data_IF_529796454221
#
_entry.id   IF_529796454221
#
_cell.length_a   1.000
_cell.length_b   1.000
_cell.length_c   1.000
_cell.angle_alpha   90.00
_cell.angle_beta   90.00
_cell.angle_gamma   90.00
#
_symmetry.space_group_name_H-M   'P 1'
#
loop_
_entity.id
_entity.type
_entity.pdbx_description
1 polymer ?
#
# COMPACT_ATOMS: atom_id res chain seq x y z
N UNK A 1 0.07 18.59 9.03
CA UNK A 1 0.97 16.87 9.29
C UNK A 1 1.94 17.07 8.43
N UNK A 2 3.30 15.95 8.54
CA UNK A 2 4.07 16.38 7.97
C UNK A 2 4.15 14.37 6.93
N UNK A 3 4.46 14.33 5.80
CA UNK A 3 4.60 12.96 5.08
C UNK A 3 4.31 11.71 5.94
N UNK A 4 5.31 11.95 6.98
CA UNK A 4 5.36 10.47 8.45
C UNK A 4 4.12 10.41 8.48
N UNK A 5 3.14 11.29 8.83
CA UNK A 5 2.06 10.96 9.67
C UNK A 5 0.86 10.31 8.54
N UNK A 6 0.98 11.24 7.38
CA UNK A 6 0.45 10.07 6.32
C UNK A 6 0.50 8.48 5.72
N UNK A 7 2.16 8.66 5.86
CA UNK A 7 2.61 7.49 5.51
C UNK A 7 2.23 5.87 6.66
N UNK A 8 2.08 6.51 7.99
CA UNK A 8 2.02 5.63 9.03
C UNK A 8 1.04 4.53 9.02
N UNK A 9 1.04 3.56 9.17
CA UNK A 9 -0.71 2.25 9.40
C UNK A 9 -0.98 2.41 10.86
N UNK A 10 -1.87 2.78 11.12
CA UNK A 10 -2.49 2.62 11.73
C UNK A 10 -3.15 1.17 12.34
N UNK A 11 -3.12 0.96 13.89
CA UNK A 11 -3.43 -0.34 14.06
C UNK A 11 -4.79 -0.43 13.68
N UNK A 12 -5.71 0.18 13.53
CA UNK A 12 -6.75 0.09 12.90
C UNK A 12 -6.94 -0.31 11.50
N UNK A 13 -5.96 0.39 10.38
CA UNK A 13 -6.43 0.27 9.41
C UNK A 13 -5.31 -1.22 9.23
N UNK A 14 -4.27 -1.91 9.95
CA UNK A 14 -3.68 -3.05 9.92
C UNK A 14 -5.03 -3.78 9.86
N UNK A 15 -5.73 -3.95 10.91
CA UNK A 15 -6.77 -4.85 11.06
C UNK A 15 -7.25 -5.11 10.02
N UNK A 16 -7.94 -3.95 9.23
CA UNK A 16 -8.97 -3.64 7.62
C UNK A 16 -8.28 -4.44 7.01
N UNK A 17 -6.99 -4.09 6.82
CA UNK A 17 -6.54 -5.14 5.33
C UNK A 17 -5.79 -6.09 5.50
N UNK A 18 -5.83 -7.11 6.88
CA UNK A 18 -5.67 -8.13 7.25
C UNK A 18 -6.84 -9.24 6.84
N UNK A 19 -7.73 -8.61 7.79
CA UNK A 19 -9.54 -8.89 7.58
C UNK A 19 -9.38 -9.36 5.83
N UNK A 20 -9.41 -8.19 5.29
CA UNK A 20 -9.65 -7.85 3.72
C UNK A 20 -8.85 -8.93 2.66
N UNK A 21 -7.69 -9.20 3.28
CA UNK A 21 -6.52 -10.11 2.55
C UNK A 21 -6.96 -11.81 3.37
N UNK A 22 -7.93 -11.78 3.96
CA UNK A 22 -8.00 -13.52 4.55
C UNK A 22 -6.75 -13.57 5.65
N UNK A 23 -6.71 -13.05 5.98
CA UNK A 23 -5.51 -13.55 7.01
C UNK A 23 -4.44 -13.89 6.69
N UNK A 24 -3.88 -13.76 5.55
CA UNK A 24 -2.32 -14.35 4.42
C UNK A 24 -1.54 -13.21 3.81
N UNK A 25 -0.76 -14.10 3.06
CA UNK A 25 -0.08 -13.12 2.30
C UNK A 25 -0.48 -13.22 0.98
N UNK A 26 -0.65 -12.19 0.19
CA UNK A 26 -1.95 -12.12 -0.94
C UNK A 26 -0.54 -13.11 -2.43
N UNK A 27 0.37 -13.15 -2.33
CA UNK A 27 1.44 -13.80 -2.87
C UNK A 27 1.47 -14.72 -2.84
N UNK A 28 2.09 -15.44 -1.39
CA UNK A 28 2.30 -16.93 -1.44
C UNK A 28 1.33 -17.20 -0.81
N UNK A 29 -0.05 -16.90 -0.03
CA UNK A 29 -0.98 -17.42 0.72
C UNK A 29 -0.93 -17.80 2.31
N UNK A 30 0.64 -18.10 2.75
CA UNK A 30 0.88 -18.30 3.93
C UNK A 30 0.54 -17.63 4.92
N UNK A 31 -0.09 -17.68 6.23
CA UNK A 31 -1.00 -17.33 6.96
C UNK A 31 -0.13 -16.85 8.32
N UNK A 32 1.05 -17.24 8.33
CA UNK A 32 2.17 -16.42 9.55
C UNK A 32 2.88 -15.61 9.03
N UNK A 33 3.88 -14.90 9.78
CA UNK A 33 4.78 -13.89 9.85
C UNK A 33 4.62 -12.59 8.71
N UNK A 34 3.11 -12.29 9.05
CA UNK A 34 2.45 -11.09 8.14
C UNK A 34 2.42 -10.04 8.53
N UNK A 35 2.85 -8.97 7.45
CA UNK A 35 3.59 -7.61 7.67
C UNK A 35 2.65 -7.19 6.69
N UNK A 36 2.41 -5.76 6.91
CA UNK A 36 1.26 -4.66 6.18
C UNK A 36 2.41 -4.07 5.34
N UNK A 37 2.45 -4.30 4.37
CA UNK A 37 3.13 -3.78 2.82
C UNK A 37 2.74 -2.73 2.45
N UNK A 38 3.52 -1.20 2.35
CA UNK A 38 3.25 -0.33 1.24
C UNK A 38 3.40 -0.90 -0.37
N UNK A 39 2.56 -0.90 -1.27
CA UNK A 39 2.27 -0.83 -2.61
C UNK A 39 3.61 0.07 -3.14
N UNK A 40 2.78 1.87 -2.83
CA UNK A 40 4.06 2.64 -3.18
C UNK A 40 4.36 2.66 -1.61
N UNK A 41 5.93 2.81 -1.64
CA UNK A 41 6.90 2.99 -0.58
C UNK A 41 6.02 4.36 -0.14
N UNK A 42 6.80 4.42 1.23
CA UNK A 42 6.70 5.26 2.38
C UNK A 42 7.23 6.48 1.81
N UNK A 43 8.84 6.02 1.48
CA UNK A 43 10.21 6.99 1.28
C UNK A 43 9.36 7.81 -0.19
N UNK A 44 8.69 7.41 -1.06
CA UNK A 44 8.15 8.13 -1.84
C UNK A 44 6.57 8.37 -1.78
N UNK A 45 6.25 8.69 -0.31
CA UNK A 45 5.06 9.24 -0.08
C UNK A 45 4.33 8.51 -0.20
N UNK A 46 4.18 7.75 -0.26
CA UNK A 46 3.10 6.44 0.07
C UNK A 46 2.36 6.16 1.40
N UNK A 47 1.01 6.09 1.14
CA UNK A 47 -0.05 6.25 2.27
C UNK A 47 -0.41 4.83 3.19
N UNK A 48 -0.17 5.11 4.17
CA UNK A 48 -1.08 4.01 4.99
C UNK A 48 -2.78 3.83 5.06
N UNK A 49 -2.74 4.06 3.88
CA UNK A 49 -4.06 3.51 3.90
C UNK A 49 -4.42 1.75 3.14
N UNK A 50 -6.02 1.61 3.36
CA UNK A 50 -5.74 0.48 2.51
C UNK A 50 -5.82 0.17 1.38
N UNK A 51 -6.08 1.23 0.70
CA UNK A 51 -6.00 1.49 -0.91
C UNK A 51 -4.32 1.45 -1.23
N UNK A 52 -3.50 1.00 -0.60
CA UNK A 52 -2.09 1.30 -0.73
C UNK A 52 -1.83 0.30 0.03
N UNK A 53 -2.02 -0.81 0.74
CA UNK A 53 -1.38 -1.55 1.50
C UNK A 53 -2.29 -3.24 1.31
N UNK A 54 -1.04 -3.96 1.64
CA UNK A 54 -1.26 -5.32 1.26
C UNK A 54 -0.74 -6.28 2.34
N UNK A 55 -1.11 -7.47 2.68
CA UNK A 55 -0.55 -7.94 3.75
C UNK A 55 0.46 -9.14 3.03
N UNK A 56 1.37 -8.84 3.15
CA UNK A 56 3.16 -9.94 2.66
C UNK A 56 3.34 -10.53 4.38
N UNK A 57 3.67 -11.69 3.59
CA UNK A 57 4.80 -12.66 4.67
C UNK A 57 6.40 -11.88 4.61
N UNK A 58 7.13 -11.98 5.33
CA UNK A 58 8.19 -11.28 5.51
C UNK A 58 9.10 -11.40 4.12
N UNK A 59 9.08 -13.03 4.00
CA UNK A 59 9.58 -13.04 2.94
C UNK A 59 9.44 -12.66 1.64
N UNK A 60 8.09 -12.32 1.26
CA UNK A 60 7.50 -11.69 -0.09
C UNK A 60 7.59 -10.48 -0.10
N UNK A 61 7.55 -9.68 1.36
CA UNK A 61 7.50 -8.40 1.63
C UNK A 61 9.17 -8.15 1.78
N UNK A 62 10.07 -8.58 2.15
CA UNK A 62 11.46 -8.51 1.52
C UNK A 62 12.08 -8.65 0.50
N UNK A 63 11.76 -9.53 -0.20
CA UNK A 63 11.72 -9.53 -1.84
C UNK A 63 10.95 -8.46 -2.60
N UNK A 64 10.03 -8.22 -2.10
CA UNK A 64 9.42 -6.65 -2.97
C UNK A 64 9.84 -5.27 -2.60
N UNK A 65 10.46 -5.09 -1.11
CA UNK A 65 11.17 -4.23 -0.78
C UNK A 65 12.53 -4.05 -1.47
N UNK A 66 13.57 -4.76 -1.08
CA UNK A 66 14.88 -5.26 -0.83
C UNK A 66 14.80 -6.72 -2.08
N UNK A 67 14.49 -7.12 -2.59
CA UNK A 67 14.60 -8.64 -2.90
C UNK A 67 14.72 -8.67 -4.66
N UNK A 68 14.85 -7.48 -5.24
CA UNK A 68 14.48 -7.67 -6.41
C UNK A 68 13.44 -7.97 -7.50
N UNK A 69 12.45 -8.42 -6.59
CA UNK A 69 10.89 -8.57 -7.15
C UNK A 69 10.16 -7.27 -7.15
N UNK A 70 10.67 -6.14 -7.22
CA UNK A 70 9.65 -4.75 -6.83
C UNK A 70 8.71 -4.71 -7.77
N UNK A 71 9.44 -5.12 -9.46
CA UNK A 71 8.02 -4.67 -10.46
C UNK A 71 7.60 -5.78 -10.68
N UNK A 72 8.08 -7.46 -10.58
CA UNK A 72 7.12 -8.55 -10.95
C UNK A 72 6.03 -8.31 -9.74
N UNK A 73 6.16 -8.56 -8.22
CA UNK A 73 5.39 -8.11 -7.71
C UNK A 73 4.68 -7.18 -7.21
N UNK A 74 4.68 -5.89 -7.70
CA UNK A 74 4.15 -4.71 -7.98
C UNK A 74 3.05 -4.83 -8.68
N UNK A 75 3.16 -5.72 -10.04
CA UNK A 75 2.03 -5.63 -10.99
C UNK A 75 0.76 -6.55 -10.46
N UNK A 76 0.99 -7.69 -9.92
CA UNK A 76 0.47 -8.75 -9.27
C UNK A 76 -0.48 -8.01 -7.75
N UNK A 77 0.08 -6.85 -7.34
CA UNK A 77 -0.56 -6.02 -6.27
C UNK A 77 -0.94 -5.04 -6.51
N UNK A 78 -0.60 -4.57 -7.71
CA UNK A 78 -1.69 -3.77 -8.48
C UNK A 78 -2.64 -3.78 -8.89
N UNK A 79 -3.18 -4.89 -9.69
CA UNK A 79 -3.84 -5.85 -9.89
C UNK A 79 -5.07 -5.83 -8.93
N UNK A 80 -4.40 -6.95 -8.12
CA UNK A 80 -5.34 -6.99 -6.69
C UNK A 80 -5.98 -5.42 -6.24
N UNK A 81 -5.04 -4.64 -6.28
CA UNK A 81 -5.99 -3.60 -5.33
C UNK A 81 -7.11 -3.14 -6.32
N UNK A 82 -6.71 -2.77 -8.00
CA UNK A 82 -7.55 -2.35 -8.69
C UNK A 82 -8.75 -2.86 -8.77
N UNK A 83 -8.79 -4.38 -8.40
CA UNK A 83 -9.61 -5.52 -8.36
C UNK A 83 -10.60 -5.39 -7.63
N UNK A 84 -9.81 -4.75 -5.87
CA UNK A 84 -10.03 -5.22 -5.24
C UNK A 84 -11.13 -3.37 -4.80
N UNK A 85 -10.74 -2.49 -5.30
CA UNK A 85 -11.63 -1.11 -5.06
C UNK A 85 -11.88 -0.60 -6.26
N UNK A 86 -13.13 0.31 -6.14
CA UNK A 86 -13.94 0.74 -7.28
C UNK A 86 -12.99 1.85 -7.40
N UNK A 87 -12.60 2.17 -8.96
CA UNK A 87 -12.43 3.41 -9.08
C UNK A 87 -10.61 4.03 -8.35
N UNK A 88 -10.20 2.89 -8.28
CA UNK A 88 -9.13 2.58 -7.59
C UNK A 88 -7.49 3.58 -8.43
N UNK A 89 -7.00 4.40 -7.99
CA UNK A 89 -5.74 5.65 -8.87
C UNK A 89 -4.82 5.20 -7.73
N UNK A 90 -3.83 5.11 -8.33
CA UNK A 90 -2.43 4.99 -8.16
C UNK A 90 -2.19 6.57 -7.36
N UNK A 91 -2.66 7.96 -8.30
CA UNK A 91 -2.06 8.69 -8.33
C UNK A 91 -2.38 9.54 -6.88
N UNK A 92 -3.94 8.91 -6.47
CA UNK A 92 -4.44 9.06 -5.05
C UNK A 92 -3.89 8.43 -3.56
N UNK A 93 -2.53 7.47 -4.01
CA UNK A 93 -1.90 6.85 -3.03
C UNK A 93 -0.88 7.38 -2.85
N UNK A 94 -0.76 8.78 -3.06
CA UNK A 94 0.40 9.44 -2.62
C UNK A 94 0.34 10.71 -2.03
N UNK A 95 0.93 10.77 -0.82
CA UNK A 95 0.88 12.35 0.30
C UNK A 95 1.48 13.49 -1.04
N UNK A 96 0.57 14.36 -1.16
CA UNK A 96 1.10 15.27 -1.53
C UNK A 96 0.85 16.71 -0.96
N UNK A 97 2.13 17.02 -0.21
CA UNK A 97 1.83 18.63 0.52
C UNK A 97 0.92 19.95 -0.19
N UNK A 98 1.85 19.81 -1.71
CA UNK A 98 1.10 21.08 -2.32
C UNK A 98 -0.14 20.61 -3.15
N UNK A 99 -1.03 19.59 -2.72
CA UNK A 99 -2.07 18.79 -3.56
C UNK A 99 -3.36 20.12 -3.93
N UNK A 100 -3.40 20.62 -2.49
CA UNK A 100 -4.53 21.77 -2.16
C UNK A 100 -3.87 23.14 -3.50
N UNK A 101 -2.83 23.24 -3.14
CA UNK A 101 -2.51 24.38 -4.04
C UNK A 101 -2.71 24.08 -5.83
N UNK A 102 -2.42 22.97 -6.24
CA UNK A 102 -3.06 22.74 -7.43
C UNK A 102 -4.39 22.65 -7.55
N UNK A 103 -5.01 22.41 -6.87
CA UNK A 103 -6.27 22.46 -7.16
C UNK A 103 -6.89 23.72 -6.64
N UNK A 104 -6.42 24.81 -5.84
CA UNK A 104 -6.69 25.71 -5.98
C UNK A 104 -6.94 26.62 -7.27
N UNK A 105 -5.62 26.58 -7.80
CA UNK A 105 -5.08 26.88 -9.19
C UNK A 105 -6.29 26.40 -10.27
N UNK A 106 -6.71 25.45 -10.11
CA UNK A 106 -7.51 25.11 -10.95
C UNK A 106 -9.01 25.87 -10.74
N UNK A 107 -9.15 26.33 -10.04
CA UNK A 107 -10.40 27.18 -9.66
C UNK A 107 -10.73 28.08 -10.22
#
# INVERSE_FOLDING_TARGET
MSMREHTKISPETRRTVKKRDGNCCILCGRPWNLECAHYISRAQGGMGIPENLVMLCRDCHFKYDNGGYREEFGRYIRDYLNITYKNWDEKKLVYDKYSWVGRSDED
#
